data_IF_471623399129
#
_entry.id   IF_471623399129
#
_cell.length_a   1.000
_cell.length_b   1.000
_cell.length_c   1.000
_cell.angle_alpha   90.00
_cell.angle_beta   90.00
_cell.angle_gamma   90.00
#
_symmetry.space_group_name_H-M   'P 1'
#
loop_
_entity.id
_entity.type
_entity.pdbx_description
1 polymer ?
#
# COMPACT_ATOMS: atom_id res chain seq x y z
N UNK A 1 -22.81 -12.66 4.61
CA UNK A 1 -24.55 -13.78 4.72
C UNK A 1 -25.25 -13.27 5.94
N UNK A 2 -24.86 -12.25 7.30
CA UNK A 2 -25.44 -11.32 8.12
C UNK A 2 -26.11 -10.00 7.13
N UNK A 3 -25.23 -9.61 6.39
CA UNK A 3 -25.50 -8.19 5.94
C UNK A 3 -26.45 -8.59 4.61
N UNK A 4 -26.04 -9.74 3.76
CA UNK A 4 -27.51 -10.37 3.05
C UNK A 4 -28.67 -10.77 3.46
N UNK A 5 -28.92 -10.47 4.39
CA UNK A 5 -30.19 -11.10 4.94
C UNK A 5 -30.45 -12.30 5.46
N UNK A 6 -29.44 -13.35 4.77
CA UNK A 6 -29.50 -14.74 4.87
C UNK A 6 -29.73 -15.35 6.60
N UNK A 7 -29.65 -14.56 7.38
CA UNK A 7 -29.82 -15.09 8.76
C UNK A 7 -31.62 -14.81 9.00
N UNK A 8 -32.51 -14.72 8.60
CA UNK A 8 -34.03 -14.20 8.64
C UNK A 8 -34.46 -16.15 8.51
N UNK A 9 -33.73 -16.68 7.59
CA UNK A 9 -33.83 -18.17 7.62
C UNK A 9 -34.04 -19.17 8.70
N UNK A 10 -33.43 -18.70 9.79
CA UNK A 10 -32.67 -19.64 10.95
C UNK A 10 -33.68 -18.92 12.15
N UNK A 11 -34.05 -20.06 13.29
CA UNK A 11 -34.58 -19.88 14.46
C UNK A 11 -33.82 -18.84 15.28
N UNK A 12 -34.99 -17.94 15.78
CA UNK A 12 -33.55 -16.76 17.02
C UNK A 12 -32.94 -17.22 17.98
N UNK A 13 -33.00 -18.76 18.52
CA UNK A 13 -32.02 -19.15 19.03
C UNK A 13 -30.67 -19.67 17.99
N UNK A 14 -30.92 -20.03 17.01
CA UNK A 14 -29.77 -20.02 16.10
C UNK A 14 -28.77 -18.99 15.42
N UNK A 15 -29.87 -17.73 15.25
CA UNK A 15 -29.31 -16.39 15.26
C UNK A 15 -28.36 -16.30 16.15
N UNK A 16 -29.04 -16.25 17.18
CA UNK A 16 -27.65 -15.43 18.62
C UNK A 16 -26.78 -16.89 18.66
N UNK A 17 -26.95 -18.05 18.76
CA UNK A 17 -25.57 -18.88 18.43
C UNK A 17 -24.62 -18.05 17.71
N UNK A 18 -24.92 -17.88 15.94
CA UNK A 18 -24.36 -17.30 15.42
C UNK A 18 -23.64 -16.19 15.10
N UNK A 19 -24.61 -15.21 16.06
CA UNK A 19 -23.99 -14.17 16.90
C UNK A 19 -22.43 -14.17 17.68
N UNK A 20 -23.35 -15.49 18.47
CA UNK A 20 -21.91 -14.92 19.22
C UNK A 20 -20.58 -15.99 19.01
N UNK A 21 -20.67 -16.74 17.16
CA UNK A 21 -19.56 -17.21 17.08
C UNK A 21 -18.77 -16.28 16.30
N UNK A 22 -19.39 -15.18 15.81
CA UNK A 22 -19.12 -14.37 14.88
C UNK A 22 -18.10 -13.26 15.74
N UNK A 23 -18.92 -12.90 16.98
CA UNK A 23 -18.11 -12.25 17.69
C UNK A 23 -17.13 -12.73 18.33
N UNK A 24 -16.85 -14.09 18.69
CA UNK A 24 -15.71 -14.80 18.72
C UNK A 24 -14.88 -15.13 18.25
N UNK A 25 -14.88 -14.90 16.42
CA UNK A 25 -14.29 -15.20 15.27
C UNK A 25 -13.90 -13.58 15.21
N UNK A 26 -14.33 -12.48 15.17
CA UNK A 26 -13.96 -10.74 14.86
C UNK A 26 -13.15 -11.10 16.06
N UNK A 27 -13.01 -11.12 17.26
CA UNK A 27 -12.12 -10.83 18.53
C UNK A 27 -10.89 -11.63 18.23
N UNK A 28 -10.99 -12.95 18.05
CA UNK A 28 -10.07 -13.97 17.92
C UNK A 28 -8.90 -13.39 16.09
N UNK A 29 -9.90 -13.38 15.09
CA UNK A 29 -9.08 -13.19 13.32
C UNK A 29 -9.30 -11.71 12.70
N UNK A 30 -9.65 -10.66 14.09
CA UNK A 30 -10.19 -9.88 13.79
C UNK A 30 -9.18 -8.61 12.68
N UNK A 31 -7.85 -8.79 13.55
CA UNK A 31 -7.05 -8.20 12.96
C UNK A 31 -6.13 -8.86 11.80
N UNK A 32 -6.63 -10.22 10.99
CA UNK A 32 -6.39 -10.45 9.62
C UNK A 32 -7.42 -9.85 8.50
N UNK A 33 -8.46 -9.40 8.67
CA UNK A 33 -9.28 -9.10 8.12
C UNK A 33 -9.55 -7.69 7.23
N UNK A 34 -8.33 -6.92 7.58
CA UNK A 34 -7.81 -5.97 6.83
C UNK A 34 -6.62 -6.12 5.89
N UNK A 35 -6.16 -7.46 5.96
CA UNK A 35 -4.73 -8.09 5.31
C UNK A 35 -5.16 -8.30 3.95
N UNK A 36 -5.12 -7.80 2.92
CA UNK A 36 -5.67 -8.48 1.62
C UNK A 36 -3.79 -9.32 0.84
N UNK A 37 -2.83 -8.56 1.56
CA UNK A 37 -1.66 -9.23 1.35
C UNK A 37 -1.04 -10.02 2.10
N UNK A 38 0.17 -11.16 1.99
CA UNK A 38 1.33 -11.46 2.36
C UNK A 38 2.10 -10.31 3.39
N UNK A 39 1.75 -10.23 4.72
CA UNK A 39 2.63 -9.54 5.19
C UNK A 39 4.65 -9.31 5.10
N UNK A 40 4.90 -8.34 4.97
CA UNK A 40 6.41 -8.16 4.39
C UNK A 40 7.35 -8.88 5.40
N UNK A 41 7.16 -8.60 6.22
CA UNK A 41 7.55 -8.83 7.82
C UNK A 41 6.64 -9.32 9.09
N UNK A 42 6.79 -10.30 9.73
CA UNK A 42 6.56 -10.42 10.91
C UNK A 42 7.18 -10.20 12.41
N UNK A 43 6.60 -9.65 13.38
CA UNK A 43 7.23 -9.92 15.05
C UNK A 43 6.75 -10.70 15.75
N UNK A 44 7.80 -11.51 16.51
CA UNK A 44 6.96 -12.42 17.21
C UNK A 44 7.90 -12.56 18.37
N UNK A 45 7.33 -12.50 19.09
CA UNK A 45 7.62 -12.08 21.04
C UNK A 45 7.89 -13.62 21.68
N UNK A 46 7.64 -14.74 21.33
CA UNK A 46 8.03 -15.97 22.24
C UNK A 46 7.85 -16.75 20.87
N UNK A 47 9.43 -17.62 20.12
CA UNK A 47 9.30 -18.26 18.95
C UNK A 47 9.31 -19.91 19.40
N UNK A 48 9.39 -20.49 20.77
CA UNK A 48 8.70 -21.31 21.84
C UNK A 48 7.84 -21.86 21.10
N UNK A 49 6.46 -20.62 21.86
CA UNK A 49 5.14 -20.64 21.84
C UNK A 49 4.38 -20.59 20.31
N UNK A 50 4.83 -19.60 19.45
CA UNK A 50 4.68 -19.18 18.52
C UNK A 50 5.65 -20.23 17.39
N UNK A 51 6.07 -21.19 17.23
CA UNK A 51 6.67 -22.01 16.83
C UNK A 51 5.96 -22.11 15.34
N UNK A 52 4.50 -21.97 15.19
CA UNK A 52 3.53 -22.69 14.32
C UNK A 52 4.23 -21.40 13.26
N UNK A 53 3.94 -19.85 13.95
CA UNK A 53 3.94 -19.09 13.20
C UNK A 53 5.21 -19.02 12.50
N UNK A 54 6.53 -18.99 12.96
CA UNK A 54 7.83 -18.82 12.90
C UNK A 54 8.24 -20.09 11.33
N UNK A 55 7.88 -21.10 11.60
CA UNK A 55 7.67 -22.17 10.33
C UNK A 55 7.03 -21.96 9.22
N UNK A 56 5.36 -21.32 9.62
CA UNK A 56 4.92 -20.99 8.52
C UNK A 56 5.73 -19.48 7.50
N UNK A 57 6.00 -18.39 8.47
CA UNK A 57 7.01 -17.05 7.80
C UNK A 57 8.06 -17.97 7.11
N UNK A 58 8.89 -18.79 7.60
CA UNK A 58 10.00 -19.38 6.84
C UNK A 58 9.34 -20.51 5.33
N UNK A 59 8.64 -20.92 5.46
CA UNK A 59 7.65 -21.66 4.46
C UNK A 59 7.22 -20.73 3.44
N UNK A 60 6.97 -19.79 3.78
CA UNK A 60 6.55 -18.48 2.63
C UNK A 60 7.66 -17.53 2.59
N UNK A 61 8.77 -17.55 2.98
CA UNK A 61 9.67 -16.61 2.59
C UNK A 61 9.48 -14.93 2.91
N UNK A 62 8.90 -14.91 4.29
CA UNK A 62 8.32 -13.70 5.03
C UNK A 62 9.59 -13.51 5.97
N UNK A 63 10.33 -12.38 5.77
CA UNK A 63 11.06 -11.83 7.24
C UNK A 63 10.71 -11.90 8.61
N UNK A 64 11.62 -12.35 9.07
CA UNK A 64 11.12 -12.79 10.69
C UNK A 64 11.70 -11.93 11.53
N UNK A 65 11.28 -11.28 12.33
CA UNK A 65 11.89 -10.65 13.42
C UNK A 65 11.13 -11.09 14.67
N UNK A 66 12.25 -11.48 15.64
CA UNK A 66 11.63 -12.65 16.84
C UNK A 66 12.89 -12.69 17.97
N UNK A 67 11.75 -12.38 18.96
CA UNK A 67 12.82 -11.83 20.40
C UNK A 67 13.14 -13.47 20.33
N UNK A 68 14.04 -13.82 20.95
CA UNK A 68 14.78 -15.68 21.38
C UNK A 68 15.60 -15.42 22.46
N UNK A 69 15.22 -16.59 23.30
CA UNK A 69 15.43 -17.10 24.38
C UNK A 69 16.06 -18.80 24.45
N UNK A 70 16.55 -18.99 25.46
CA UNK A 70 16.98 -20.33 25.48
C UNK A 70 16.75 -21.33 25.36
N UNK A 71 15.30 -21.58 25.19
CA UNK A 71 14.12 -21.98 24.76
C UNK A 71 13.61 -22.92 23.34
N UNK A 72 14.54 -21.97 22.53
CA UNK A 72 13.92 -21.23 21.08
C UNK A 72 14.74 -21.88 19.75
N UNK A 73 14.48 -22.44 18.82
CA UNK A 73 15.43 -22.51 18.00
C UNK A 73 15.56 -21.59 16.80
N UNK A 74 16.83 -20.52 16.77
CA UNK A 74 16.89 -19.88 16.15
C UNK A 74 17.28 -19.76 14.88
N UNK A 75 17.52 -21.21 13.93
CA UNK A 75 18.23 -21.10 12.80
C UNK A 75 16.87 -20.68 12.14
N UNK A 76 15.64 -20.53 12.62
CA UNK A 76 14.05 -20.30 11.36
C UNK A 76 13.97 -19.03 11.48
N UNK A 77 14.85 -18.30 12.41
CA UNK A 77 14.24 -16.88 12.18
C UNK A 77 15.48 -15.76 12.10
N UNK A 78 14.99 -14.55 10.91
CA UNK A 78 16.23 -14.29 10.49
C UNK A 78 17.14 -12.79 11.52
N UNK A 79 16.03 -12.64 11.45
CA UNK A 79 16.55 -11.26 12.56
C UNK A 79 16.21 -11.63 14.43
N UNK A 80 17.11 -11.92 14.98
CA UNK A 80 17.10 -12.29 16.20
C UNK A 80 17.42 -11.21 17.15
N UNK A 81 16.65 -11.21 18.13
CA UNK A 81 16.50 -10.70 19.50
C UNK A 81 17.17 -11.61 20.64
N UNK A 82 18.25 -11.37 20.85
CA UNK A 82 18.62 -12.19 22.23
C UNK A 82 17.85 -11.89 23.46
N UNK A 83 16.60 -11.84 24.09
CA UNK A 83 16.28 -11.25 25.47
C UNK A 83 15.44 -12.40 26.03
N UNK A 84 15.01 -12.38 27.53
CA UNK A 84 13.98 -13.05 28.08
C UNK A 84 12.51 -12.93 27.28
N UNK A 85 11.84 -13.79 27.12
CA UNK A 85 10.42 -13.96 26.27
C UNK A 85 9.49 -14.00 27.84
N UNK A 86 9.76 -14.45 28.90
CA UNK A 86 8.82 -14.53 29.98
C UNK A 86 8.72 -13.26 31.03
N UNK A 87 9.71 -12.18 30.95
CA UNK A 87 9.91 -11.21 31.78
C UNK A 87 8.65 -9.90 30.86
N UNK A 88 7.79 -9.79 31.32
CA UNK A 88 6.63 -8.34 30.90
C UNK A 88 7.75 -7.29 30.95
N UNK A 89 8.60 -6.68 31.32
CA UNK A 89 9.18 -5.58 31.42
C UNK A 89 10.64 -5.78 30.22
N UNK A 90 11.06 -6.86 30.04
CA UNK A 90 11.91 -7.18 28.81
C UNK A 90 11.34 -6.99 27.60
N UNK A 91 9.86 -7.94 27.81
CA UNK A 91 9.20 -7.84 26.04
C UNK A 91 8.42 -6.71 25.75
N UNK A 92 7.79 -5.38 26.68
CA UNK A 92 7.35 -3.96 27.09
C UNK A 92 8.32 -3.30 26.14
N UNK A 93 9.46 -3.38 26.41
CA UNK A 93 11.02 -2.55 26.02
C UNK A 93 11.05 -2.75 24.63
N UNK A 94 11.24 -3.73 24.31
CA UNK A 94 11.42 -4.52 23.24
C UNK A 94 10.28 -4.13 22.15
N UNK A 95 9.13 -4.50 22.54
CA UNK A 95 7.83 -3.80 21.36
C UNK A 95 7.78 -2.86 21.34
N UNK A 96 7.80 -1.82 22.62
CA UNK A 96 7.60 -0.52 21.94
C UNK A 96 8.50 0.21 21.12
N UNK A 97 10.23 -0.49 21.36
CA UNK A 97 11.33 0.21 20.58
C UNK A 97 11.36 -0.73 19.02
N UNK A 98 10.35 -1.49 19.30
CA UNK A 98 9.83 -1.89 17.26
C UNK A 98 8.63 -1.40 16.87
N UNK A 99 8.00 -1.41 17.54
CA UNK A 99 6.57 -0.25 17.08
C UNK A 99 6.70 0.88 17.38
N UNK A 100 7.67 1.88 17.75
CA UNK A 100 8.46 3.41 17.55
C UNK A 100 8.78 3.29 16.03
N UNK A 101 9.92 2.33 16.24
CA UNK A 101 10.89 2.17 14.85
C UNK A 101 9.56 2.04 13.45
N UNK A 102 8.91 0.73 13.23
CA UNK A 102 7.87 0.65 12.55
C UNK A 102 7.07 2.28 12.10
N UNK A 103 6.90 2.73 13.15
CA UNK A 103 6.31 3.82 13.02
C UNK A 103 6.58 5.25 12.42
N UNK A 104 7.85 5.68 12.83
CA UNK A 104 8.75 6.45 12.37
C UNK A 104 9.11 5.52 10.86
N UNK A 105 9.41 4.77 10.41
CA UNK A 105 9.57 4.33 8.88
C UNK A 105 8.34 4.26 8.16
N UNK A 106 7.30 4.20 8.67
CA UNK A 106 5.95 4.38 8.15
C UNK A 106 5.81 5.84 7.67
N UNK A 107 5.78 6.97 8.88
CA UNK A 107 5.87 8.45 8.58
C UNK A 107 6.91 8.77 7.11
N UNK A 108 7.57 8.38 7.18
CA UNK A 108 9.43 8.69 6.43
C UNK A 108 8.61 8.35 4.83
N UNK A 109 7.94 7.07 5.12
CA UNK A 109 7.22 6.45 3.76
C UNK A 109 6.56 7.05 2.81
N UNK A 110 5.33 7.63 3.88
CA UNK A 110 3.94 8.42 3.36
C UNK A 110 4.93 9.50 2.95
N UNK A 111 5.87 10.60 3.66
CA UNK A 111 6.50 11.73 2.99
C UNK A 111 6.90 11.74 1.93
N UNK A 112 7.73 10.30 1.73
CA UNK A 112 8.56 10.21 -0.10
C UNK A 112 7.27 10.02 -0.63
N UNK A 113 6.35 8.97 0.00
CA UNK A 113 5.01 9.05 -1.05
C UNK A 113 4.40 10.17 -1.93
N UNK A 114 4.49 10.90 -0.85
CA UNK A 114 3.88 12.36 -1.12
C UNK A 114 4.80 13.34 -1.93
N UNK A 115 5.96 13.44 -1.89
CA UNK A 115 6.67 13.78 -2.35
C UNK A 115 7.05 13.68 -4.25
N UNK A 116 6.58 11.65 -4.23
CA UNK A 116 6.74 11.66 -5.74
C UNK A 116 5.98 11.86 -6.67
N UNK A 117 4.51 11.77 -5.84
CA UNK A 117 3.46 12.52 -6.57
C UNK A 117 3.47 13.84 -7.29
N UNK A 118 3.99 14.85 -5.92
CA UNK A 118 4.00 16.02 -6.17
C UNK A 118 5.45 16.46 -7.13
N UNK A 119 6.32 15.68 -7.49
CA UNK A 119 7.03 15.83 -8.23
C UNK A 119 6.14 15.09 -9.70
N UNK A 120 5.69 14.00 -9.72
CA UNK A 120 5.14 13.89 -11.34
C UNK A 120 3.78 14.46 -11.54
N UNK A 121 3.20 15.17 -11.04
CA UNK A 121 2.32 16.20 -10.79
C UNK A 121 2.92 17.53 -11.72
N UNK A 122 3.76 17.69 -10.92
CA UNK A 122 4.73 18.96 -11.54
C UNK A 122 5.40 18.74 -13.12
N UNK A 123 5.91 17.52 -13.20
CA UNK A 123 6.34 16.92 -14.57
C UNK A 123 4.91 16.60 -15.60
N UNK A 124 4.28 16.68 -15.22
CA UNK A 124 3.15 16.51 -15.93
C UNK A 124 2.59 17.71 -16.50
N UNK A 125 2.35 18.91 -15.67
CA UNK A 125 1.62 20.18 -15.86
C UNK A 125 2.80 20.75 -16.94
N UNK A 126 4.49 20.61 -16.51
CA UNK A 126 5.42 21.10 -17.52
C UNK A 126 5.29 20.60 -18.58
N UNK A 127 5.02 19.14 -19.16
CA UNK A 127 4.87 18.63 -20.43
C UNK A 127 3.88 19.34 -21.07
N UNK A 128 2.39 19.24 -20.37
CA UNK A 128 1.09 19.58 -21.05
C UNK A 128 1.39 20.97 -21.21
N UNK A 129 2.27 22.08 -20.81
CA UNK A 129 2.53 23.58 -21.17
C UNK A 129 3.24 23.43 -22.35
N UNK A 130 4.43 22.05 -22.32
CA UNK A 130 5.22 22.63 -23.65
C UNK A 130 4.23 21.81 -24.72
N UNK A 131 3.45 21.42 -24.56
CA UNK A 131 2.62 20.55 -25.54
C UNK A 131 1.38 22.10 -26.21
N UNK A 132 1.01 22.97 -24.90
CA UNK A 132 -0.24 23.65 -25.31
C UNK A 132 0.82 24.37 -26.12
N UNK A 133 2.14 25.32 -26.25
CA UNK A 133 2.75 26.39 -26.51
C UNK A 133 2.90 25.65 -27.95
N UNK A 134 3.78 24.74 -28.26
CA UNK A 134 3.78 23.92 -29.66
C UNK A 134 2.67 23.73 -30.32
N UNK A 135 1.97 23.53 -29.77
CA UNK A 135 0.16 23.67 -30.57
C UNK A 135 -0.27 25.11 -30.89
N UNK A 136 0.01 26.08 -30.24
CA UNK A 136 0.03 27.58 -30.42
C UNK A 136 0.92 27.68 -31.45
N UNK A 137 1.94 27.35 -31.75
CA UNK A 137 3.05 27.84 -32.74
C UNK A 137 3.20 27.33 -33.77
N UNK A 138 2.25 25.91 -33.61
CA UNK A 138 2.27 25.23 -34.85
C UNK A 138 1.06 25.96 -35.65
N UNK A 139 0.36 26.37 -34.94
CA UNK A 139 -1.14 26.73 -35.32
C UNK A 139 -1.25 28.02 -35.97
N UNK A 140 -0.09 29.12 -35.31
CA UNK A 140 0.41 30.82 -35.59
C UNK A 140 1.08 30.33 -37.21
N UNK A 141 1.77 29.13 -37.44
CA UNK A 141 2.63 29.02 -38.80
C UNK A 141 1.52 28.30 -39.63
N UNK A 142 0.38 27.78 -39.65
CA UNK A 142 -0.27 27.13 -40.36
C UNK A 142 -1.32 28.46 -40.86
N UNK A 143 -1.50 29.34 -39.93
CA UNK A 143 -2.48 30.53 -40.27
C UNK A 143 -1.61 31.55 -41.25
N UNK A 144 -0.23 32.06 -41.05
CA UNK A 144 0.54 32.52 -41.76
C UNK A 144 0.83 31.93 -43.53
N UNK A 145 0.85 30.42 -43.22
CA UNK A 145 0.90 30.04 -44.56
C UNK A 145 -0.63 29.79 -45.83
N UNK A 146 -1.50 29.96 -44.59
CA UNK A 146 -2.79 30.19 -45.38
C UNK A 146 -3.19 31.63 -46.22
N UNK A 147 -2.95 32.33 -45.22
CA UNK A 147 -2.96 33.76 -45.56
C UNK A 147 -2.07 33.81 -46.84
N UNK A 148 -0.65 33.25 -46.78
CA UNK A 148 0.36 33.35 -48.42
C UNK A 148 -0.54 32.96 -49.68
N UNK A 149 -1.27 31.55 -49.11
CA UNK A 149 -2.01 30.58 -50.23
C UNK A 149 -3.14 31.53 -51.04
N UNK A 150 -3.98 32.08 -50.01
CA UNK A 150 -4.79 33.02 -50.25
C UNK A 150 -4.64 34.62 -51.24
N UNK A 151 -3.06 34.90 -50.66
CA UNK A 151 -2.75 35.93 -51.47
C UNK A 151 -2.51 35.63 -52.77
N UNK A 152 -1.82 34.53 -53.16
CA UNK A 152 -1.09 34.18 -54.06
C UNK A 152 -2.31 33.64 -55.16
N UNK A 153 -3.32 33.01 -55.02
CA UNK A 153 -4.28 32.71 -55.69
C UNK A 153 -5.43 34.28 -56.17
N UNK A 154 -5.46 34.87 -54.84
CA UNK A 154 -6.25 36.46 -55.90
C UNK A 154 -5.02 36.46 -56.87
N UNK A 155 -3.76 37.19 -56.86
CA UNK A 155 -2.75 37.39 -57.70
C UNK A 155 -2.70 36.42 -59.01
N UNK A 156 -3.16 35.80 -58.85
CA UNK A 156 -2.95 34.38 -60.14
C UNK A 156 -4.30 35.00 -60.73
N UNK A 157 -5.39 35.15 -59.97
CA UNK A 157 -6.88 35.20 -60.65
C UNK A 157 -6.97 36.45 -61.15
N UNK A 158 -6.19 37.68 -60.57
CA UNK A 158 -6.36 39.10 -61.50
C UNK A 158 -5.23 39.01 -62.54
N UNK A 159 -4.33 38.05 -62.85
CA UNK A 159 -3.75 38.13 -64.01
C UNK A 159 -4.29 36.96 -65.22
N UNK A 160 -5.48 36.48 -65.06
CA UNK A 160 -6.03 35.89 -66.17
C UNK A 160 -7.25 36.44 -66.69
N UNK A 161 -7.58 37.83 -65.97
CA UNK A 161 -8.58 38.52 -66.92
C UNK A 161 -7.57 39.83 -67.51
#
# INVERSE_FOLDING_TARGET
>A
QKAKGEFEKYTKKEQLLLDRKIATLEKDLGGVLTLDNLPDAVFITDCARENIAVKEAFKKGIQTVAITDTNCDPSLVEYRIPANDDATKSIKIIVETIASAYGEGKRALEVKSEKEKVKKEKEEAFLKKEEEEITEEVAAEVAVAEEKIEKEEVEEAERKE
#
